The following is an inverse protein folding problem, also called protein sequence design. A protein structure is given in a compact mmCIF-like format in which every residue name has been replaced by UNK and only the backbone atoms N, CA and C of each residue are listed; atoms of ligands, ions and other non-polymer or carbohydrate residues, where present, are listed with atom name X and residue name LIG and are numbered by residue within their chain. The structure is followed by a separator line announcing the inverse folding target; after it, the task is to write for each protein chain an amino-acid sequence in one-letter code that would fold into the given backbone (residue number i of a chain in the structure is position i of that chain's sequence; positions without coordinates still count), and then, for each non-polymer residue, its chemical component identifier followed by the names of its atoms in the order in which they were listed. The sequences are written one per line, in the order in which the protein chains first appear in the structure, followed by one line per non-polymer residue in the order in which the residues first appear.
data_IF_474603212946
#
_entry.id   IF_474603212946
#
_cell.length_a   1.000
_cell.length_b   1.000
_cell.length_c   1.000
_cell.angle_alpha   90.00
_cell.angle_beta   90.00
_cell.angle_gamma   90.00
#
_symmetry.space_group_name_H-M   'P 1'
#
loop_
_entity.id
_entity.type
_entity.pdbx_description
1 polymer ?
#
# COMPACT_ATOMS: atom_id res chain seq x y z
N UNK A 1 30.97 37.43 -5.78
CA UNK A 1 30.75 37.13 -4.46
C UNK A 1 30.15 35.28 -4.36
N UNK A 2 30.58 35.03 -3.10
CA UNK A 2 30.47 33.39 -3.35
C UNK A 2 29.67 33.00 -2.36
N UNK A 3 28.13 33.04 -2.79
CA UNK A 3 26.65 32.58 -2.44
C UNK A 3 27.44 30.95 -2.23
N UNK A 4 27.61 30.28 -1.34
CA UNK A 4 27.64 28.82 -0.53
C UNK A 4 26.22 28.91 -0.23
N UNK A 5 25.59 28.19 -0.86
CA UNK A 5 24.00 27.69 -0.44
C UNK A 5 24.75 26.86 0.74
N UNK A 6 25.04 27.20 1.45
CA UNK A 6 24.50 26.20 3.12
C UNK A 6 23.53 25.44 2.77
N UNK A 7 24.37 23.71 3.27
CA UNK A 7 23.26 22.66 3.19
C UNK A 7 21.81 23.05 3.26
N UNK A 8 20.89 23.04 3.01
CA UNK A 8 19.29 22.72 3.38
C UNK A 8 18.87 21.10 3.09
N UNK A 9 19.00 20.62 4.30
CA UNK A 9 18.27 19.65 4.37
C UNK A 9 18.69 17.95 3.31
N UNK A 10 19.66 17.07 3.69
CA UNK A 10 19.02 16.02 2.59
C UNK A 10 18.51 14.74 4.05
N UNK A 11 16.99 15.56 3.36
CA UNK A 11 15.86 14.64 3.55
C UNK A 11 15.76 14.04 2.15
N UNK A 12 17.11 12.70 1.67
CA UNK A 12 16.86 11.94 0.62
C UNK A 12 15.68 11.61 0.66
N UNK A 13 14.59 12.28 -0.55
CA UNK A 13 13.13 11.91 -0.91
C UNK A 13 13.72 10.16 -1.19
N UNK A 14 12.82 8.92 -0.45
CA UNK A 14 12.77 7.59 -0.68
C UNK A 14 12.97 7.47 -2.28
N UNK A 15 13.65 5.96 -2.78
CA UNK A 15 13.10 5.65 -3.87
C UNK A 15 11.44 5.33 -3.61
N UNK A 16 10.60 4.99 -4.67
CA UNK A 16 9.48 4.03 -4.45
C UNK A 16 9.84 2.69 -3.73
N UNK A 17 11.21 1.97 -4.41
CA UNK A 17 11.56 0.70 -3.78
C UNK A 17 11.73 0.81 -2.44
N UNK A 18 12.21 2.20 -1.39
CA UNK A 18 12.80 2.55 -0.35
C UNK A 18 11.44 2.60 0.37
N UNK A 19 10.37 3.40 -0.22
CA UNK A 19 9.28 3.70 0.80
C UNK A 19 8.79 2.12 0.96
N UNK A 20 8.74 1.57 -0.28
CA UNK A 20 7.99 0.15 0.09
C UNK A 20 8.48 -0.57 1.03
N UNK A 21 9.96 -0.66 1.09
CA UNK A 21 10.54 -1.92 2.14
C UNK A 21 10.18 -1.08 3.85
N UNK A 22 10.37 0.44 3.44
CA UNK A 22 10.05 0.84 5.41
C UNK A 22 8.81 0.84 5.45
N UNK A 23 7.41 0.66 4.69
CA UNK A 23 6.07 -0.05 5.19
C UNK A 23 6.35 -1.28 5.38
N UNK A 24 6.95 -2.21 4.97
CA UNK A 24 7.49 -3.23 5.66
C UNK A 24 8.06 -4.19 7.10
N UNK A 25 9.21 -2.46 6.93
CA UNK A 25 9.75 -2.47 8.42
C UNK A 25 9.05 -2.06 9.40
N UNK A 26 8.06 -1.22 8.93
CA UNK A 26 7.34 -1.19 10.21
C UNK A 26 6.13 -2.20 10.66
N UNK A 27 6.23 -2.98 10.26
CA UNK A 27 4.79 -3.91 10.75
C UNK A 27 5.34 -5.20 11.49
N UNK A 28 5.31 -5.28 12.44
CA UNK A 28 6.37 -6.20 14.15
C UNK A 28 5.17 -7.62 13.54
N UNK A 29 3.86 -7.83 13.28
CA UNK A 29 3.10 -8.63 12.66
C UNK A 29 3.35 -9.51 11.68
N UNK A 30 3.92 -11.16 11.52
CA UNK A 30 4.23 -12.15 10.95
C UNK A 30 2.98 -12.08 9.80
N UNK A 31 1.98 -12.29 10.45
CA UNK A 31 0.48 -12.67 9.74
C UNK A 31 0.40 -11.30 8.96
N UNK A 32 0.40 -10.12 9.57
CA UNK A 32 -0.14 -8.73 8.71
C UNK A 32 0.93 -8.44 7.52
N UNK A 33 2.34 -8.81 7.93
CA UNK A 33 3.28 -8.85 6.94
C UNK A 33 2.82 -9.73 5.45
N UNK A 34 2.70 -10.94 6.21
CA UNK A 34 2.25 -12.07 4.55
C UNK A 34 0.95 -11.75 4.02
N UNK A 35 0.31 -10.85 4.94
CA UNK A 35 -1.51 -9.90 4.04
C UNK A 35 -0.54 -8.95 3.57
N UNK A 36 0.11 -8.06 3.58
CA UNK A 36 0.63 -7.00 3.08
C UNK A 36 1.36 -7.39 1.84
N UNK A 37 2.00 -8.60 1.76
CA UNK A 37 2.91 -8.89 0.52
C UNK A 37 2.20 -9.13 -0.51
N UNK A 38 0.73 -10.11 -0.11
CA UNK A 38 0.30 -10.49 -1.11
C UNK A 38 -0.71 -9.61 -1.84
N UNK A 39 -0.96 -8.05 -1.21
CA UNK A 39 -1.36 -6.84 -2.05
C UNK A 39 -0.54 -6.39 -2.58
N UNK A 40 1.03 -6.38 -1.97
CA UNK A 40 1.76 -6.27 -2.96
C UNK A 40 2.32 -6.68 -4.12
N UNK A 41 2.20 -7.56 -4.11
CA UNK A 41 2.25 -8.40 -4.95
C UNK A 41 1.01 -9.09 -6.28
N UNK A 42 -0.23 -8.47 -5.65
CA UNK A 42 -1.26 -8.24 -6.35
C UNK A 42 -1.06 -6.86 -7.19
N UNK A 43 -0.68 -5.59 -6.48
CA UNK A 43 -0.19 -4.38 -7.51
C UNK A 43 0.95 -4.76 -8.35
N UNK A 44 1.21 -5.18 -8.05
CA UNK A 44 2.95 -5.01 -9.10
C UNK A 44 2.06 -6.01 -10.42
N UNK A 45 0.88 -6.93 -10.08
CA UNK A 45 0.46 -7.57 -11.14
C UNK A 45 -0.27 -7.19 -12.18
N UNK A 46 0.09 -7.44 -13.45
CA UNK A 46 -0.52 -6.98 -14.62
C UNK A 46 -2.36 -7.04 -14.50
N UNK A 47 -2.57 -8.23 -13.80
CA UNK A 47 -3.82 -8.27 -13.55
C UNK A 47 -5.04 -7.44 -12.60
N UNK A 48 -4.04 -6.63 -11.81
CA UNK A 48 -4.86 -5.97 -10.94
C UNK A 48 -4.96 -4.17 -11.89
N UNK A 49 -4.69 -4.16 -12.72
CA UNK A 49 -4.83 -2.88 -13.56
C UNK A 49 -3.74 -2.00 -13.09
N UNK A 50 -3.06 -1.05 -13.79
CA UNK A 50 -1.94 -0.38 -13.70
C UNK A 50 -2.26 0.85 -12.91
N UNK A 51 -2.26 0.95 -11.57
CA UNK A 51 -2.97 1.87 -10.50
C UNK A 51 -1.61 3.40 -11.45
N UNK A 52 -0.83 3.42 -12.20
CA UNK A 52 -0.16 4.60 -12.70
C UNK A 52 -1.01 5.32 -13.93
N UNK A 53 -1.97 4.70 -14.23
CA UNK A 53 -2.76 4.98 -15.24
C UNK A 53 -3.79 5.72 -14.66
N UNK A 54 -4.55 6.21 -13.19
CA UNK A 54 -5.15 6.83 -12.19
C UNK A 54 -4.59 8.23 -12.55
N UNK A 55 -5.73 8.95 -13.15
CA UNK A 55 -5.15 10.40 -12.65
C UNK A 55 -5.38 10.90 -11.10
N UNK A 56 -4.52 11.82 -10.68
CA UNK A 56 -4.89 12.36 -9.31
C UNK A 56 -5.93 12.41 -8.41
N UNK A 57 -7.15 12.72 -8.89
CA UNK A 57 -7.95 12.78 -8.82
C UNK A 57 -9.07 10.93 -8.32
N UNK A 58 -8.85 10.17 -9.43
CA UNK A 58 -9.47 8.97 -9.41
C UNK A 58 -8.18 8.14 -8.32
N UNK A 59 -6.75 8.36 -8.02
CA UNK A 59 -6.21 7.70 -6.67
C UNK A 59 -6.52 8.04 -5.87
N UNK A 60 -7.09 9.62 -5.82
CA UNK A 60 -7.51 9.98 -4.53
C UNK A 60 -9.04 9.47 -4.16
N UNK A 61 -9.55 9.38 -4.75
CA UNK A 61 -10.71 8.43 -4.65
C UNK A 61 -11.11 7.18 -4.41
N UNK A 62 -9.76 6.70 -5.22
CA UNK A 62 -9.63 4.63 -4.62
C UNK A 62 -8.92 4.28 -3.55
N UNK A 63 -7.99 5.25 -2.97
CA UNK A 63 -7.65 5.77 -2.01
C UNK A 63 -8.07 5.82 -0.50
N UNK A 64 -9.82 6.83 -0.67
CA UNK A 64 -10.27 7.00 0.31
C UNK A 64 -11.80 5.87 0.12
N UNK A 65 -12.01 5.08 -0.96
CA UNK A 65 -13.32 3.70 -0.82
C UNK A 65 -11.43 2.36 -0.46
N UNK A 66 -10.84 2.28 -0.73
CA UNK A 66 -9.85 1.05 -0.26
C UNK A 66 -10.03 0.73 1.09
N UNK A 67 -10.15 1.70 2.30
CA UNK A 67 -10.71 0.90 3.40
C UNK A 67 -11.41 0.34 3.62
N UNK A 68 -12.98 0.79 2.93
CA UNK A 68 -14.00 0.18 2.76
C UNK A 68 -14.33 -1.41 2.44
N UNK A 69 -13.54 -1.07 1.30
CA UNK A 69 -13.26 -2.29 0.44
C UNK A 69 -12.95 -3.39 1.13
N UNK A 70 -11.64 -3.32 1.48
CA UNK A 70 -10.95 -4.07 2.93
C UNK A 70 -11.60 -4.72 3.85
N UNK A 71 -12.44 -4.36 4.59
CA UNK A 71 -13.57 -4.21 5.92
C UNK A 71 -14.61 -4.76 4.89
N UNK A 72 -15.35 -4.68 3.88
CA UNK A 72 -16.14 -5.79 3.53
C UNK A 72 -15.80 -6.72 2.68
N UNK A 73 -14.56 -7.14 2.57
CA UNK A 73 -14.01 -8.22 1.96
C UNK A 73 -13.21 -9.19 3.61
N UNK A 74 -13.02 -8.59 4.66
CA UNK A 74 -13.05 -9.40 6.02
C UNK A 74 -14.31 -9.63 6.33
N UNK A 75 -15.35 -9.31 6.61
CA UNK A 75 -16.68 -9.85 6.83
C UNK A 75 -16.98 -10.91 5.72
N UNK A 76 -17.25 -10.63 4.46
CA UNK A 76 -17.37 -11.67 3.62
C UNK A 76 -16.90 -13.08 4.08
N UNK A 77 -15.33 -12.69 4.29
CA UNK A 77 -14.22 -13.93 4.74
C UNK A 77 -14.98 -14.34 5.83
N UNK A 78 -15.21 -13.85 7.00
CA UNK A 78 -15.98 -14.28 8.19
C UNK A 78 -16.97 -14.95 8.10
N UNK A 79 -18.01 -14.30 7.25
CA UNK A 79 -19.44 -15.13 6.75
C UNK A 79 -19.08 -16.27 6.11
N UNK A 80 -18.25 -16.44 4.82
CA UNK A 80 -18.17 -18.10 4.44
C UNK A 80 -17.80 -18.93 5.05
N UNK A 81 -16.37 -18.68 6.24
CA UNK A 81 -15.78 -19.46 7.10
C UNK A 81 -16.93 -20.02 7.64
N UNK A 82 -17.51 -19.10 8.54
CA UNK A 82 -19.25 -19.66 9.66
C UNK A 82 -20.29 -20.23 8.96
N UNK A 83 -20.28 -20.14 7.28
CA UNK A 83 -21.58 -20.85 6.57
C UNK A 83 -20.65 -22.35 6.43
N UNK A 84 -19.52 -22.38 6.03
CA UNK A 84 -18.88 -24.18 5.64
C UNK A 84 -18.76 -24.98 7.19
N UNK A 85 -18.79 -24.10 8.10
CA UNK A 85 -19.33 -25.32 9.69
C UNK A 85 -20.31 -25.45 9.40
N UNK A 86 -21.07 -26.18 8.57
CA UNK A 86 -22.42 -26.98 8.57
C UNK A 86 -22.31 -27.94 7.52
#
# INVERSE_FOLDING_TARGET
MNAKLKTINRMTLLTAEEAMKRIFAMVDSPALKAQLSKWQDFGLSEAAGDLHTLSAEELGDFMDRLPDLVLALYAYQKEIQKGGDK
#
